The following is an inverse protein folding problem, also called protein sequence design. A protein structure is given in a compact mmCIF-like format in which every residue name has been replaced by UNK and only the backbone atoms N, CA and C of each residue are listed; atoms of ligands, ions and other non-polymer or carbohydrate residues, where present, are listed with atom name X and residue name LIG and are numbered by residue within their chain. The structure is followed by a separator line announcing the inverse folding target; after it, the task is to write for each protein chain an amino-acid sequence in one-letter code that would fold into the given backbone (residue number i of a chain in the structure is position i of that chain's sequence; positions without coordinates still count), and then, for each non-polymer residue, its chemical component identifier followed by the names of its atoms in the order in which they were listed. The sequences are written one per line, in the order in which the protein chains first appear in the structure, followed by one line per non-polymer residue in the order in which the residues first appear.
data_IF_598783144381
#
_entry.id   IF_598783144381
#
_cell.length_a   1.000
_cell.length_b   1.000
_cell.length_c   1.000
_cell.angle_alpha   90.00
_cell.angle_beta   90.00
_cell.angle_gamma   90.00
#
_symmetry.space_group_name_H-M   'P 1'
#
loop_
_entity.id
_entity.type
_entity.pdbx_description
1 polymer ?
#
# COMPACT_ATOMS: atom_id res chain seq x y z
N UNK A 1 11.82 -3.48 -9.30
CA UNK A 1 12.59 -2.69 -9.71
C UNK A 1 11.68 -1.68 -10.92
N UNK A 2 11.94 -0.57 -11.00
CA UNK A 2 11.08 0.30 -12.07
C UNK A 2 12.58 0.07 -13.31
N UNK A 3 12.12 -0.72 -14.08
CA UNK A 3 12.78 -1.13 -15.21
C UNK A 3 12.74 0.05 -16.30
N UNK A 4 13.45 1.10 -16.94
CA UNK A 4 13.02 2.30 -17.76
C UNK A 4 12.98 1.70 -19.15
N UNK A 5 11.56 1.94 -18.99
CA UNK A 5 11.19 1.61 -20.88
C UNK A 5 11.83 1.95 -21.39
N UNK A 6 12.90 2.08 -22.64
CA UNK A 6 13.73 2.97 -23.46
C UNK A 6 12.87 3.24 -24.94
N UNK A 7 11.56 1.91 -25.29
CA UNK A 7 10.86 2.75 -26.42
C UNK A 7 9.93 3.95 -25.68
N UNK A 8 9.60 3.84 -24.85
CA UNK A 8 8.91 4.87 -24.34
C UNK A 8 9.38 6.03 -23.85
N UNK A 9 10.33 5.85 -23.61
CA UNK A 9 11.71 7.30 -23.13
C UNK A 9 11.62 7.68 -25.13
N UNK A 10 11.86 6.77 -25.71
CA UNK A 10 12.37 7.45 -27.14
C UNK A 10 10.65 8.09 -27.77
N UNK A 11 9.92 7.31 -27.46
CA UNK A 11 8.35 7.95 -27.75
C UNK A 11 7.74 9.57 -27.34
N UNK A 12 8.38 9.03 -26.10
CA UNK A 12 8.28 10.54 -24.98
C UNK A 12 8.98 11.89 -25.56
N UNK A 13 10.06 11.81 -25.96
CA UNK A 13 11.01 12.35 -26.20
C UNK A 13 10.93 13.00 -27.83
N UNK A 14 10.37 12.42 -28.71
CA UNK A 14 9.63 12.54 -30.06
C UNK A 14 8.90 13.29 -29.87
N UNK A 15 7.67 12.89 -28.86
CA UNK A 15 6.56 13.61 -28.87
C UNK A 15 7.02 15.11 -28.55
N UNK A 16 7.98 15.40 -27.44
CA UNK A 16 8.35 16.72 -26.88
C UNK A 16 8.64 17.11 -28.00
N UNK A 17 9.56 16.48 -29.11
CA UNK A 17 10.09 17.72 -30.13
C UNK A 17 9.20 17.85 -31.33
N UNK A 18 7.78 17.07 -31.45
CA UNK A 18 6.93 17.44 -31.80
C UNK A 18 5.60 18.77 -30.70
N UNK A 19 5.93 18.46 -29.89
CA UNK A 19 4.88 19.33 -29.28
C UNK A 19 4.97 20.94 -29.63
N UNK A 20 4.49 22.04 -28.92
CA UNK A 20 4.61 23.65 -28.96
C UNK A 20 5.80 23.58 -28.11
N UNK A 21 6.60 24.20 -27.80
CA UNK A 21 7.75 24.37 -26.93
C UNK A 21 7.47 25.72 -25.87
N UNK A 22 6.84 25.27 -25.05
CA UNK A 22 6.36 26.74 -24.12
C UNK A 22 7.15 27.43 -23.54
N UNK A 23 9.11 27.08 -23.15
CA UNK A 23 9.89 27.77 -23.33
C UNK A 23 11.02 27.37 -24.50
N UNK A 24 11.59 28.29 -24.39
CA UNK A 24 12.89 28.40 -25.95
C UNK A 24 13.88 27.48 -25.14
N UNK A 25 14.68 26.02 -25.72
CA UNK A 25 15.14 25.10 -25.29
C UNK A 25 17.02 26.05 -25.27
N UNK A 26 17.05 26.89 -25.65
CA UNK A 26 18.04 27.82 -26.30
C UNK A 26 18.79 28.46 -24.93
N UNK A 27 17.68 28.95 -24.28
CA UNK A 27 18.24 29.53 -23.28
C UNK A 27 18.62 29.05 -21.94
N UNK A 28 20.07 29.40 -21.62
CA UNK A 28 20.80 28.89 -20.42
C UNK A 28 19.70 28.57 -18.96
N UNK A 29 18.72 29.39 -19.13
CA UNK A 29 18.16 29.28 -17.50
C UNK A 29 16.86 28.75 -18.03
N UNK A 30 16.40 27.91 -18.88
CA UNK A 30 15.62 26.61 -19.01
C UNK A 30 16.11 25.42 -19.28
N UNK A 31 17.48 25.50 -19.87
CA UNK A 31 18.42 24.23 -19.33
C UNK A 31 18.83 24.17 -17.79
N UNK A 32 19.45 25.31 -17.41
CA UNK A 32 19.44 25.39 -15.68
C UNK A 32 18.39 24.66 -15.12
N UNK A 33 17.28 24.95 -15.06
CA UNK A 33 15.58 24.42 -14.44
C UNK A 33 15.92 23.02 -14.86
N UNK A 34 15.78 22.63 -15.83
CA UNK A 34 15.47 21.10 -16.06
C UNK A 34 17.16 20.41 -15.67
N UNK A 35 18.04 20.51 -15.76
CA UNK A 35 18.85 19.56 -14.90
C UNK A 35 18.95 19.70 -13.65
N UNK A 36 18.53 20.98 -12.52
CA UNK A 36 18.18 21.04 -11.48
C UNK A 36 17.48 20.61 -11.16
N UNK A 37 15.85 20.15 -11.78
CA UNK A 37 14.70 19.38 -11.55
C UNK A 37 15.53 17.66 -11.27
N UNK A 38 16.26 17.41 -13.14
CA UNK A 38 16.56 16.30 -12.85
C UNK A 38 17.13 15.84 -11.92
N UNK A 39 18.06 16.70 -11.38
CA UNK A 39 18.75 16.19 -10.28
C UNK A 39 18.14 16.14 -8.61
N UNK A 40 17.10 17.02 -8.86
CA UNK A 40 16.18 17.03 -7.59
C UNK A 40 15.57 15.84 -7.05
N UNK A 41 15.25 15.18 -8.70
CA UNK A 41 14.64 14.08 -8.95
C UNK A 41 15.36 12.60 -8.00
N UNK A 42 16.46 12.90 -8.83
CA UNK A 42 17.38 11.47 -8.62
C UNK A 42 17.86 11.25 -7.01
N UNK A 43 18.07 12.16 -6.54
CA UNK A 43 18.42 12.97 -5.23
C UNK A 43 17.43 12.08 -3.91
N UNK A 44 16.05 12.92 -4.47
CA UNK A 44 14.85 12.13 -3.67
C UNK A 44 15.06 10.86 -3.56
N UNK A 45 15.12 10.10 -4.96
CA UNK A 45 15.17 8.77 -5.43
C UNK A 45 15.95 7.82 -4.53
N UNK A 46 17.28 8.33 -4.47
CA UNK A 46 18.42 7.88 -3.83
C UNK A 46 18.45 7.96 -2.07
N UNK A 47 17.33 9.28 -2.15
CA UNK A 47 17.06 9.17 -0.30
C UNK A 47 15.96 8.10 -0.18
N UNK A 48 14.95 7.95 -0.73
CA UNK A 48 14.49 6.99 -0.73
C UNK A 48 14.50 5.57 -0.72
N UNK A 49 15.91 5.08 -1.39
CA UNK A 49 16.01 3.96 -1.43
C UNK A 49 16.79 3.58 -0.55
N UNK A 50 17.60 4.32 0.16
CA UNK A 50 18.38 4.48 1.51
C UNK A 50 17.52 3.97 2.47
N UNK A 51 16.59 5.45 3.03
CA UNK A 51 15.32 5.10 3.96
C UNK A 51 14.71 3.28 3.75
N UNK A 52 14.64 3.07 2.94
CA UNK A 52 13.66 1.68 2.35
C UNK A 52 14.70 0.65 2.73
N UNK A 53 16.37 0.77 2.52
CA UNK A 53 17.28 0.15 3.09
C UNK A 53 17.35 -0.03 4.28
N UNK A 54 17.26 1.07 4.85
CA UNK A 54 17.25 0.97 6.45
C UNK A 54 15.92 0.46 7.28
N UNK A 55 14.76 0.85 6.80
CA UNK A 55 13.14 0.06 7.32
C UNK A 55 13.81 -1.13 7.27
N UNK A 56 14.17 -1.74 6.33
CA UNK A 56 14.24 -3.03 5.88
C UNK A 56 15.00 -3.92 6.85
N UNK A 57 15.94 -2.98 7.38
CA UNK A 57 16.91 -3.71 8.40
C UNK A 57 16.23 -3.73 9.70
N UNK A 58 15.88 -2.96 10.42
CA UNK A 58 15.38 -2.32 11.37
C UNK A 58 14.27 -3.21 11.60
N UNK A 59 13.32 -3.71 10.46
CA UNK A 59 12.26 -4.56 10.56
C UNK A 59 12.35 -6.13 10.53
N UNK A 60 13.59 -6.08 10.29
CA UNK A 60 14.50 -7.68 9.91
C UNK A 60 14.87 -8.16 11.75
N UNK A 61 14.88 -6.62 12.17
CA UNK A 61 15.26 -7.28 14.09
C UNK A 61 13.40 -7.58 14.55
N UNK A 62 12.71 -7.86 14.24
CA UNK A 62 11.28 -7.60 14.96
C UNK A 62 10.69 -9.12 14.77
N UNK A 63 10.64 -9.46 16.22
CA UNK A 63 10.09 -10.71 15.75
C UNK A 63 9.47 -11.46 15.02
N UNK A 64 8.09 -10.58 14.56
CA UNK A 64 6.61 -10.46 13.62
C UNK A 64 7.54 -10.52 12.03
N UNK A 65 9.09 -10.39 11.86
CA UNK A 65 8.47 -10.03 10.56
C UNK A 65 8.88 -11.01 9.46
N UNK A 66 9.67 -12.07 10.04
CA UNK A 66 9.08 -13.33 9.11
C UNK A 66 7.96 -14.12 9.08
N UNK A 67 7.05 -13.44 9.76
CA UNK A 67 5.17 -14.28 9.92
C UNK A 67 4.97 -13.06 9.14
N UNK A 68 5.14 -11.51 8.62
CA UNK A 68 4.65 -11.09 8.10
C UNK A 68 4.73 -10.93 7.13
N UNK A 69 6.19 -11.41 6.53
CA UNK A 69 6.99 -11.25 5.25
C UNK A 69 6.30 -12.71 4.43
N UNK A 70 6.00 -13.79 5.29
CA UNK A 70 5.39 -15.00 4.88
C UNK A 70 3.70 -14.70 4.43
N UNK A 71 3.38 -13.57 4.39
CA UNK A 71 1.42 -13.72 4.27
C UNK A 71 1.86 -13.30 2.77
N UNK A 72 0.63 -13.92 1.64
CA UNK A 72 0.24 -13.68 0.69
C UNK A 72 -0.16 -12.15 0.50
N UNK A 73 0.99 -11.57 -0.60
CA UNK A 73 0.97 -10.47 -1.34
C UNK A 73 1.61 -9.76 -0.25
N UNK A 74 2.22 -9.52 0.68
CA UNK A 74 3.40 -9.45 1.17
C UNK A 74 5.03 -9.73 0.29
N UNK A 75 5.37 -8.82 0.21
CA UNK A 75 6.89 -8.86 -0.36
C UNK A 75 8.03 -7.88 0.85
N UNK A 76 9.08 -7.93 0.14
CA UNK A 76 10.13 -7.32 1.01
C UNK A 76 10.46 -5.77 1.19
N UNK A 77 9.47 -5.29 0.12
CA UNK A 77 8.92 -3.87 0.20
C UNK A 77 8.00 -3.26 0.86
N UNK A 78 6.77 -4.43 1.17
CA UNK A 78 5.82 -4.22 1.84
C UNK A 78 5.43 -4.43 3.37
N UNK A 79 6.79 -5.46 3.59
CA UNK A 79 6.76 -6.20 4.95
C UNK A 79 7.42 -4.81 6.22
N UNK A 80 8.21 -4.46 5.66
CA UNK A 80 8.60 -3.16 6.09
C UNK A 80 7.60 -2.15 6.41
N UNK A 81 7.50 -1.86 5.57
CA UNK A 81 6.06 -0.86 5.74
C UNK A 81 5.09 -1.21 6.34
N UNK A 82 4.22 -2.60 6.25
CA UNK A 82 3.15 -2.50 6.82
C UNK A 82 3.48 -2.38 8.44
N UNK A 83 4.29 -2.80 8.99
CA UNK A 83 5.33 -3.25 10.28
C UNK A 83 4.83 -1.66 10.97
N UNK A 84 5.67 -0.72 9.84
CA UNK A 84 6.22 0.51 10.64
C UNK A 84 4.93 1.37 10.54
N UNK A 85 3.65 1.21 10.07
CA UNK A 85 2.83 1.82 9.89
C UNK A 85 1.73 1.31 11.33
N UNK A 86 1.53 -0.31 11.39
CA UNK A 86 1.03 -0.62 12.52
C UNK A 86 1.74 -0.58 13.80
N UNK A 87 3.16 -0.53 13.61
CA UNK A 87 4.17 -0.50 14.94
C UNK A 87 3.46 -1.77 16.00
N UNK A 88 3.88 -1.52 17.39
CA UNK A 88 3.69 -2.58 18.20
C UNK A 88 1.81 -2.98 17.90
N UNK A 89 1.48 -4.48 17.54
CA UNK A 89 0.45 -5.05 17.49
C UNK A 89 -0.58 -5.02 18.99
N UNK A 90 0.64 -4.92 20.10
CA UNK A 90 0.12 -5.01 21.70
C UNK A 90 -0.54 -4.08 22.04
N UNK A 91 -0.24 -2.71 21.55
CA UNK A 91 -1.19 -1.47 21.56
C UNK A 91 -2.97 -1.91 21.44
N UNK A 92 -3.21 -2.43 20.19
CA UNK A 92 -4.78 -2.91 20.23
C UNK A 92 -4.87 -4.19 21.09
N UNK A 93 -6.51 -3.20 21.59
CA UNK A 93 -6.97 -4.44 22.63
C UNK A 93 -7.45 -5.77 21.89
N UNK A 94 -7.72 -5.33 20.41
CA UNK A 94 -8.44 -6.40 19.85
C UNK A 94 -8.00 -6.29 17.79
N UNK A 95 -8.14 -6.80 16.99
CA UNK A 95 -8.40 -6.96 15.66
C UNK A 95 -9.24 -5.79 15.57
N UNK A 96 -10.58 -5.42 15.23
CA UNK A 96 -11.24 -4.37 15.17
C UNK A 96 -10.48 -2.96 15.57
N UNK A 97 -9.95 -2.75 16.68
CA UNK A 97 -9.39 -1.38 17.09
C UNK A 97 -8.05 -1.25 15.67
N UNK A 98 -7.66 -2.14 15.37
CA UNK A 98 -6.50 -1.61 14.10
C UNK A 98 -7.49 -1.70 12.81
N UNK A 99 -8.22 -2.37 12.50
CA UNK A 99 -9.25 -2.05 11.61
C UNK A 99 -9.89 -0.57 11.72
N UNK A 100 -10.07 -0.01 13.18
CA UNK A 100 -10.58 1.32 13.26
C UNK A 100 -9.42 2.16 12.61
N UNK A 101 -8.22 1.74 13.25
CA UNK A 101 -6.91 2.94 12.97
C UNK A 101 -6.48 2.86 11.49
N UNK A 102 -7.16 1.88 10.38
CA UNK A 102 -7.11 2.08 9.20
C UNK A 102 -7.59 2.91 8.71
N UNK A 103 -8.84 3.29 9.44
CA UNK A 103 -10.37 3.81 8.87
C UNK A 103 -10.94 2.90 7.90
N UNK A 104 -11.26 2.47 7.28
CA UNK A 104 -11.85 1.29 6.90
C UNK A 104 -12.63 0.25 7.08
N UNK A 105 -13.50 0.76 8.77
CA UNK A 105 -14.64 0.33 8.94
C UNK A 105 -15.88 1.34 8.92
N UNK A 106 -16.67 1.01 8.26
CA UNK A 106 -18.09 1.61 8.16
C UNK A 106 -18.87 2.19 9.47
N UNK A 107 -18.94 3.93 9.98
CA UNK A 107 -19.69 3.85 10.98
C UNK A 107 -20.53 3.38 10.97
N UNK A 108 -20.99 3.46 12.48
CA UNK A 108 -22.65 2.83 12.42
C UNK A 108 -23.85 3.88 12.07
N UNK A 109 -24.65 3.38 11.68
CA UNK A 109 -25.47 4.31 10.91
C UNK A 109 -26.84 3.85 11.31
N UNK A 110 -27.00 3.62 12.12
CA UNK A 110 -28.43 2.94 13.11
C UNK A 110 -28.84 4.16 13.28
N UNK A 111 -30.46 4.70 13.14
CA UNK A 111 -31.03 5.66 13.29
C UNK A 111 -32.55 4.85 13.56
N UNK A 112 -32.86 4.69 15.39
CA UNK A 112 -34.08 3.75 14.87
C UNK A 112 -34.31 2.50 14.47
N UNK A 113 -35.31 2.18 13.79
CA UNK A 113 -35.82 0.98 12.98
C UNK A 113 -34.41 1.39 11.70
N UNK A 114 -33.84 2.15 11.41
CA UNK A 114 -33.16 2.45 9.96
C UNK A 114 -31.87 1.96 10.00
N UNK A 115 -31.38 1.06 9.28
CA UNK A 115 -29.95 0.56 9.07
C UNK A 115 -30.27 0.29 7.41
N UNK A 116 -28.73 1.56 7.39
CA UNK A 116 -28.07 2.22 5.88
C UNK A 116 -27.94 0.81 5.49
N UNK A 117 -27.91 0.51 4.39
CA UNK A 117 -27.11 -0.63 3.48
C UNK A 117 -26.01 -0.22 2.95
N UNK A 118 -25.87 0.69 2.44
CA UNK A 118 -24.78 1.26 1.39
C UNK A 118 -24.01 2.53 2.35
N UNK A 119 -23.04 1.92 2.91
CA UNK A 119 -22.02 2.48 3.88
C UNK A 119 -20.41 3.05 3.67
N UNK A 120 -20.21 4.31 3.01
CA UNK A 120 -18.95 4.85 2.59
C UNK A 120 -17.72 4.41 4.27
N UNK A 121 -16.56 4.08 4.20
CA UNK A 121 -15.42 3.57 4.92
C UNK A 121 -15.46 5.14 6.15
N UNK A 122 -14.98 5.49 7.07
CA UNK A 122 -15.01 6.56 7.83
C UNK A 122 -14.10 7.08 7.83
N UNK A 123 -12.80 6.73 6.76
CA UNK A 123 -11.22 7.61 6.52
C UNK A 123 -10.45 8.49 7.89
N UNK A 124 -11.14 8.24 9.26
CA UNK A 124 -10.50 9.09 10.04
C UNK A 124 -9.60 8.27 10.81
N UNK A 125 -8.81 7.26 10.21
CA UNK A 125 -7.72 6.30 10.67
C UNK A 125 -6.42 6.75 9.89
N UNK A 126 -5.32 6.51 9.92
CA UNK A 126 -3.81 6.68 8.62
C UNK A 126 -4.33 6.12 7.46
N UNK A 127 -3.80 7.14 6.65
CA UNK A 127 -4.41 7.22 5.13
C UNK A 127 -3.19 6.22 4.67
N UNK A 128 -2.24 6.36 5.02
CA UNK A 128 -0.67 5.64 4.80
C UNK A 128 -0.72 4.69 5.12
N UNK A 129 -1.68 3.51 6.43
CA UNK A 129 -1.94 1.92 6.43
C UNK A 129 -2.97 1.97 5.44
N UNK A 130 -4.00 2.88 5.16
CA UNK A 130 -4.68 2.43 4.36
C UNK A 130 -4.33 1.87 2.80
N UNK A 131 -3.67 3.09 2.52
CA UNK A 131 -2.74 3.28 0.94
C UNK A 131 -1.83 1.62 1.17
N UNK A 132 -1.15 1.39 2.43
CA UNK A 132 0.21 0.21 1.93
C UNK A 132 -0.83 -0.94 2.19
N UNK A 133 -2.02 -0.69 2.91
CA UNK A 133 -2.88 -2.08 2.69
C UNK A 133 -3.96 -1.93 1.28
N UNK A 134 -4.08 -0.95 0.66
CA UNK A 134 -4.23 -1.26 -0.52
C UNK A 134 -3.61 -1.68 -1.77
N UNK A 135 -2.11 -1.11 -1.46
CA UNK A 135 -1.08 -2.17 -2.30
C UNK A 135 -0.50 -3.64 -2.19
N UNK A 136 -0.76 -4.08 -1.11
CA UNK A 136 -0.77 -5.57 -0.61
C UNK A 136 -1.90 -6.23 -1.24
N UNK A 137 -3.40 -5.75 -1.13
CA UNK A 137 -4.31 -6.60 -1.96
C UNK A 137 -4.31 -6.13 -3.24
N UNK A 138 -3.58 -5.16 -4.03
CA UNK A 138 -3.22 -5.17 -5.49
C UNK A 138 -2.22 -6.43 -5.62
N UNK A 139 -1.16 -6.35 -4.86
CA UNK A 139 -0.23 -7.53 -5.35
C UNK A 139 -0.81 -8.62 -4.53
N UNK A 140 -1.33 -9.08 -3.43
CA UNK A 140 -2.49 -10.33 -4.00
C UNK A 140 -3.00 -10.59 -5.02
N UNK A 141 -3.69 -9.67 -5.74
CA UNK A 141 -4.45 -10.14 -7.03
C UNK A 141 -3.46 -10.65 -8.02
N UNK A 142 -2.26 -10.08 -7.97
CA UNK A 142 -1.38 -9.66 -9.24
C UNK A 142 -0.99 -12.03 -8.87
N UNK A 143 -0.59 -12.02 -7.73
CA UNK A 143 0.45 -13.34 -7.19
C UNK A 143 -0.64 -14.41 -7.24
N UNK A 144 -1.87 -14.08 -7.21
CA UNK A 144 -3.36 -15.47 -7.33
C UNK A 144 -2.86 -16.45 -6.37
N UNK A 145 -2.33 -16.39 -4.75
CA UNK A 145 -1.47 -17.60 -4.03
C UNK A 145 -2.25 -18.72 -4.04
N UNK A 146 -1.53 -19.76 -4.27
CA UNK A 146 -2.14 -20.95 -3.95
C UNK A 146 -2.09 -21.42 -2.51
N UNK A 147 -1.20 -21.08 -2.10
CA UNK A 147 -1.27 -21.76 -0.25
C UNK A 147 -1.40 -19.90 0.33
N UNK A 148 -1.91 -20.08 1.49
CA UNK A 148 -2.62 -18.84 2.51
C UNK A 148 -3.61 -17.85 1.40
N UNK A 149 -4.53 -18.22 1.32
CA UNK A 149 -5.10 -18.08 -0.03
C UNK A 149 -6.20 -17.29 0.84
N UNK A 150 -6.57 -17.34 1.86
CA UNK A 150 -7.71 -17.38 2.49
C UNK A 150 -8.44 -15.75 2.29
N UNK A 151 -7.38 -14.36 2.09
CA UNK A 151 -7.59 -12.85 1.81
C UNK A 151 -8.16 -13.22 0.45
N UNK A 152 -7.40 -13.96 -0.34
CA UNK A 152 -7.70 -13.66 -1.92
C UNK A 152 -8.59 -14.34 -2.35
N UNK A 153 -9.21 -15.70 -1.94
CA UNK A 153 -10.42 -15.87 -2.07
C UNK A 153 -11.73 -15.51 -1.56
N UNK A 154 -11.43 -14.18 -0.31
CA UNK A 154 -12.62 -13.54 -0.10
C UNK A 154 -12.09 -12.66 -0.80
N UNK A 155 -11.60 -11.85 -1.89
CA UNK A 155 -11.26 -11.09 -2.56
C UNK A 155 -11.97 -11.22 -3.40
N UNK A 156 -11.67 -12.28 -4.15
CA UNK A 156 -12.43 -12.75 -5.70
C UNK A 156 -13.78 -13.07 -5.26
N UNK A 157 -14.40 -13.71 -4.00
CA UNK A 157 -15.69 -13.87 -3.80
C UNK A 157 -16.55 -12.33 -3.89
N UNK A 158 -16.18 -11.73 -3.19
CA UNK A 158 -16.58 -10.19 -2.86
C UNK A 158 -16.38 -9.52 -4.40
N UNK A 159 -15.34 -9.56 -5.42
CA UNK A 159 -15.60 -9.31 -6.93
C UNK A 159 -16.77 -10.11 -7.64
N UNK A 160 -16.87 -11.83 -7.38
CA UNK A 160 -18.26 -11.95 -7.53
C UNK A 160 -19.93 -11.68 -7.36
N UNK A 161 -19.50 -11.10 -6.07
CA UNK A 161 -20.98 -10.74 -5.82
C UNK A 161 -21.32 -9.26 -6.44
N UNK A 162 -20.41 -8.81 -7.43
CA UNK A 162 -20.66 -7.76 -7.95
C UNK A 162 -20.07 -6.50 -7.31
N UNK A 163 -19.59 -6.96 -6.17
CA UNK A 163 -19.15 -5.67 -5.66
C UNK A 163 -18.04 -4.77 -6.53
N UNK A 164 -17.90 -3.04 -6.57
CA UNK A 164 -17.12 -2.60 -7.75
C UNK A 164 -15.73 -3.11 -7.03
N UNK A 165 -14.55 -3.09 -7.69
CA UNK A 165 -13.15 -3.35 -7.64
C UNK A 165 -12.34 -2.44 -5.92
N UNK A 166 -13.06 -1.29 -6.10
CA UNK A 166 -12.27 -0.89 -5.21
C UNK A 166 -13.06 -1.42 -3.80
N UNK A 167 -14.35 -1.82 -3.45
CA UNK A 167 -14.63 -2.06 -2.50
C UNK A 167 -14.42 -3.06 -1.88
N UNK A 168 -14.75 -4.43 -2.94
CA UNK A 168 -13.98 -5.68 -2.73
C UNK A 168 -12.33 -5.62 -1.63
N UNK A 169 -11.90 -4.87 -2.79
CA UNK A 169 -10.48 -4.79 -1.95
C UNK A 169 -10.30 -4.42 -0.56
N UNK A 170 -10.79 -3.33 -0.26
CA UNK A 170 -11.40 -2.74 1.36
C UNK A 170 -11.72 -3.96 1.98
N UNK A 171 -12.88 -4.26 1.59
CA UNK A 171 -13.34 -5.88 2.47
C UNK A 171 -12.29 -6.43 2.53
N UNK A 172 -11.49 -6.80 1.80
CA UNK A 172 -10.27 -7.91 1.73
C UNK A 172 -9.23 -7.55 2.78
N UNK A 173 -8.75 -5.95 2.43
CA UNK A 173 -8.43 -5.42 3.58
C UNK A 173 -9.02 -5.75 5.00
N UNK A 174 -9.68 -5.29 5.27
CA UNK A 174 -10.44 -5.46 6.50
C UNK A 174 -10.18 -7.30 7.08
N UNK A 175 -10.33 -8.45 6.73
CA UNK A 175 -10.27 -9.50 6.57
C UNK A 175 -8.23 -9.79 6.79
N UNK A 176 -8.14 -9.33 5.94
CA UNK A 176 -6.21 -9.43 6.03
C UNK A 176 -6.02 -8.67 7.32
N UNK A 177 -5.93 -7.34 8.03
CA UNK A 177 -5.77 -6.53 8.99
C UNK A 177 -6.16 -7.67 10.27
N UNK A 178 -7.06 -8.66 10.21
CA UNK A 178 -7.71 -9.67 11.23
C UNK A 178 -6.89 -10.70 11.42
N UNK A 179 -6.02 -11.14 9.96
CA UNK A 179 -5.64 -11.84 10.31
C UNK A 179 -4.39 -11.90 10.62
N UNK A 180 -3.69 -10.48 10.33
CA UNK A 180 -2.25 -10.40 10.63
C UNK A 180 -2.40 -10.05 11.94
N UNK A 181 -3.69 -9.63 12.82
CA UNK A 181 -3.57 -9.20 14.09
C UNK A 181 -3.12 -10.79 14.64
N UNK A 182 -3.92 -11.29 14.26
CA UNK A 182 -3.61 -12.58 15.25
C UNK A 182 -2.50 -13.45 15.22
N UNK A 183 -2.04 -13.45 13.74
CA UNK A 183 -0.62 -14.04 13.49
C UNK A 183 0.48 -13.21 14.18
N UNK A 184 0.37 -12.03 14.40
CA UNK A 184 1.48 -11.08 14.81
C UNK A 184 1.38 -11.27 16.73
N UNK A 185 -0.35 -11.26 17.23
CA UNK A 185 -0.53 -11.17 18.29
C UNK A 185 0.37 -12.70 18.69
N UNK A 186 -0.12 -13.81 18.56
CA UNK A 186 0.84 -15.22 18.49
C UNK A 186 2.15 -15.49 18.21
N UNK A 187 2.55 -14.25 17.37
CA UNK A 187 4.23 -14.52 17.48
C UNK A 187 5.02 -14.20 18.90
N UNK A 188 4.27 -12.82 19.33
CA UNK A 188 4.19 -12.22 20.80
C UNK A 188 3.80 -13.39 22.18
N UNK A 189 2.97 -13.78 22.10
CA UNK A 189 2.32 -14.41 22.66
C UNK A 189 3.57 -15.68 23.14
N UNK A 190 4.23 -16.05 21.85
CA UNK A 190 5.10 -17.47 21.88
C UNK A 190 6.64 -17.08 22.36
N UNK A 191 6.73 -15.56 22.79
CA UNK A 191 8.21 -14.99 23.23
C UNK A 191 8.21 -15.49 24.46
#
# INVERSE_FOLDING_TARGET
GYHPNETKAKSLYANALEGIPTLPSEFTSTKMLVIEAARAVSNIETTLATILSQMTELAKSLPEFSTVRAMSGIGDVLAPRIIAEIGDVRRFHNASALVATAGIDPPPYDSGKFSGSNRKITKRGSASLRRTGYEIMQALKIVQPKNDNAVYQYLIKKESEGKPLKVAKIAALNKFLRIYYARVMEVYSNL
#
